data_IF_219914725548
#
_entry.id   IF_219914725548
#
_cell.length_a   1.000
_cell.length_b   1.000
_cell.length_c   1.000
_cell.angle_alpha   90.00
_cell.angle_beta   90.00
_cell.angle_gamma   90.00
#
_symmetry.space_group_name_H-M   'P 1'
#
loop_
_entity.id
_entity.type
_entity.pdbx_description
1 polymer ?
#
# COMPACT_ATOMS: atom_id res chain seq x y z
N UNK A 1 -0.87 13.40 -42.65
CA UNK A 1 -1.42 14.21 -43.53
C UNK A 1 -0.53 15.36 -43.62
N UNK A 2 0.48 16.21 -42.84
CA UNK A 2 1.59 16.62 -43.49
C UNK A 2 2.51 16.49 -44.05
N UNK A 3 2.81 14.72 -44.20
CA UNK A 3 3.43 14.40 -45.89
C UNK A 3 2.59 14.96 -47.20
N UNK A 4 1.57 14.83 -47.48
CA UNK A 4 0.87 14.60 -48.38
C UNK A 4 0.59 16.16 -48.70
N UNK A 5 -0.06 17.03 -47.47
CA UNK A 5 0.54 18.44 -48.35
C UNK A 5 1.40 19.04 -48.48
N UNK A 6 2.48 18.85 -48.02
CA UNK A 6 3.79 18.71 -48.34
C UNK A 6 4.22 19.02 -49.88
N UNK A 7 3.46 17.20 -50.36
CA UNK A 7 3.66 16.88 -51.52
C UNK A 7 3.35 17.73 -52.53
N UNK A 8 1.68 18.12 -52.18
CA UNK A 8 0.86 18.86 -52.96
C UNK A 8 1.23 20.07 -53.66
N UNK A 9 1.72 20.68 -52.17
CA UNK A 9 2.57 22.68 -52.04
C UNK A 9 3.69 22.73 -53.38
N UNK A 10 4.68 21.38 -53.33
CA UNK A 10 5.55 21.37 -53.86
C UNK A 10 5.16 20.90 -55.61
N UNK A 11 4.16 20.69 -56.16
CA UNK A 11 3.11 19.96 -56.99
C UNK A 11 2.20 21.31 -57.85
N UNK A 12 2.05 22.10 -57.15
CA UNK A 12 1.26 23.66 -57.66
C UNK A 12 0.02 23.20 -58.19
N UNK A 13 -1.05 21.81 -57.63
CA UNK A 13 -2.24 21.69 -58.06
C UNK A 13 -3.11 21.57 -56.81
N UNK A 14 -3.27 22.57 -56.61
CA UNK A 14 -3.97 22.82 -54.91
C UNK A 14 -5.34 23.23 -54.28
N UNK A 15 -5.90 23.94 -55.77
CA UNK A 15 -7.23 25.09 -54.70
C UNK A 15 -8.18 24.52 -54.29
N UNK A 16 -8.79 23.50 -54.94
CA UNK A 16 -10.04 22.79 -54.61
C UNK A 16 -9.78 21.41 -53.67
N UNK A 17 -8.33 21.11 -53.66
CA UNK A 17 -7.45 20.34 -52.45
C UNK A 17 -7.32 21.05 -51.15
N UNK A 18 -7.02 21.88 -50.78
CA UNK A 18 -6.60 23.28 -50.10
C UNK A 18 -8.18 23.50 -49.44
N UNK A 19 -8.78 23.39 -50.45
CA UNK A 19 -10.48 23.97 -49.86
C UNK A 19 -10.92 22.54 -49.27
N UNK A 20 -10.86 21.30 -49.78
CA UNK A 20 -11.44 20.08 -49.12
C UNK A 20 -10.77 19.82 -47.58
N UNK A 21 -9.06 20.36 -47.77
CA UNK A 21 -8.58 19.88 -46.68
C UNK A 21 -9.07 21.00 -45.65
N UNK A 22 -8.93 22.24 -45.87
CA UNK A 22 -9.77 23.33 -44.95
C UNK A 22 -10.99 22.74 -44.16
N UNK A 23 -11.79 22.15 -44.75
CA UNK A 23 -12.90 22.10 -44.56
C UNK A 23 -12.99 20.28 -43.60
N UNK A 24 -11.89 19.71 -44.12
CA UNK A 24 -11.99 18.37 -43.70
C UNK A 24 -10.80 17.95 -42.25
N UNK A 25 -9.86 19.05 -41.97
CA UNK A 25 -8.93 18.99 -41.35
C UNK A 25 -9.21 19.42 -39.44
N UNK A 26 -10.31 19.69 -39.01
CA UNK A 26 -10.54 20.22 -38.40
C UNK A 26 -11.44 18.66 -37.53
N UNK A 27 -12.54 18.03 -38.42
CA UNK A 27 -12.84 17.17 -37.58
C UNK A 27 -11.75 15.76 -37.75
N UNK A 28 -10.96 15.80 -39.07
CA UNK A 28 -9.91 14.77 -38.53
C UNK A 28 -9.02 15.30 -37.52
N UNK A 29 -8.75 16.63 -37.23
CA UNK A 29 -8.13 16.69 -35.99
C UNK A 29 -8.71 16.63 -34.52
N UNK A 30 -10.02 16.48 -34.75
CA UNK A 30 -10.84 15.69 -33.63
C UNK A 30 -10.57 14.37 -33.66
N UNK A 31 -10.70 14.12 -34.53
CA UNK A 31 -10.88 12.20 -34.74
C UNK A 31 -9.61 11.44 -34.16
N UNK A 32 -8.58 12.08 -34.92
CA UNK A 32 -6.81 11.65 -34.49
C UNK A 32 -6.72 12.11 -32.66
N UNK A 33 -7.17 12.79 -32.04
CA UNK A 33 -7.03 13.53 -30.91
C UNK A 33 -8.23 12.53 -29.65
N UNK A 34 -8.97 12.04 -30.31
CA UNK A 34 -9.73 11.01 -29.79
C UNK A 34 -9.53 9.54 -29.31
N UNK A 35 -9.25 9.43 -31.02
CA UNK A 35 -8.18 8.15 -31.24
C UNK A 35 -6.99 7.85 -30.27
N UNK A 36 -6.08 8.92 -30.05
CA UNK A 36 -5.02 8.96 -29.38
C UNK A 36 -5.47 9.05 -27.46
N UNK A 37 -6.46 9.72 -27.58
CA UNK A 37 -5.97 9.50 -25.93
C UNK A 37 -7.04 8.44 -25.89
N UNK A 38 -7.66 7.42 -26.83
CA UNK A 38 -8.29 5.81 -26.70
C UNK A 38 -7.12 5.06 -26.66
N UNK A 39 -6.00 5.50 -27.67
CA UNK A 39 -4.84 4.36 -27.35
C UNK A 39 -4.13 4.78 -26.43
N UNK A 40 -3.60 5.78 -25.70
CA UNK A 40 -3.06 6.25 -24.89
C UNK A 40 -3.77 5.33 -23.30
N UNK A 41 -5.09 5.24 -23.35
CA UNK A 41 -5.32 4.69 -22.09
C UNK A 41 -5.77 3.30 -22.03
N UNK A 42 -5.50 2.72 -23.49
CA UNK A 42 -5.66 1.21 -23.71
C UNK A 42 -4.13 0.37 -23.34
N UNK A 43 -2.96 1.71 -23.45
CA UNK A 43 -1.90 1.10 -23.20
C UNK A 43 -1.63 1.28 -22.05
N UNK A 44 -2.24 2.13 -21.23
CA UNK A 44 -2.20 2.11 -19.77
C UNK A 44 -2.78 0.76 -18.82
N UNK A 45 -3.61 0.90 -19.45
CA UNK A 45 -4.54 -0.12 -18.82
C UNK A 45 -3.94 -1.57 -18.75
N UNK A 46 -3.34 -1.94 -19.97
CA UNK A 46 -2.20 -2.95 -20.58
C UNK A 46 -1.36 -3.30 -20.01
N UNK A 47 -0.30 -2.08 -19.91
CA UNK A 47 0.61 -1.99 -19.01
C UNK A 47 0.01 -2.54 -16.74
N UNK A 48 -1.20 -1.72 -16.47
CA UNK A 48 -1.46 -2.02 -15.10
C UNK A 48 -1.85 -3.71 -15.46
N UNK A 49 -2.78 -4.29 -16.36
CA UNK A 49 -2.77 -5.28 -16.62
C UNK A 49 -1.75 -6.36 -16.23
N UNK A 50 -0.50 -6.19 -17.13
CA UNK A 50 0.69 -6.84 -16.74
C UNK A 50 1.44 -6.77 -15.85
N UNK A 51 1.55 -5.56 -14.83
CA UNK A 51 1.62 -5.58 -13.66
C UNK A 51 0.98 -6.29 -12.33
N UNK A 52 -0.08 -6.31 -12.67
CA UNK A 52 -0.78 -7.34 -11.46
C UNK A 52 -0.45 -8.78 -12.07
N UNK A 53 -0.55 -8.80 -13.16
CA UNK A 53 0.23 -10.41 -13.55
C UNK A 53 1.30 -10.76 -13.00
N UNK A 54 1.84 -9.77 -13.38
CA UNK A 54 3.50 -10.09 -12.23
C UNK A 54 3.50 -10.27 -11.04
N UNK A 55 2.76 -9.59 -10.30
CA UNK A 55 2.42 -9.65 -8.75
C UNK A 55 1.79 -10.92 -8.26
N UNK A 56 1.00 -11.30 -8.95
CA UNK A 56 0.47 -12.69 -8.79
C UNK A 56 1.60 -13.80 -8.43
N UNK A 57 2.78 -14.00 -8.99
CA UNK A 57 3.39 -14.87 -8.52
C UNK A 57 4.41 -14.50 -7.48
N UNK A 58 4.23 -13.12 -6.54
CA UNK A 58 4.88 -12.54 -5.16
C UNK A 58 3.77 -12.47 -4.34
N UNK A 59 2.98 -13.36 -4.51
CA UNK A 59 2.14 -13.80 -3.31
C UNK A 59 2.78 -13.84 -1.63
N UNK A 60 2.77 -13.21 -0.63
CA UNK A 60 3.44 -13.46 0.37
C UNK A 60 4.55 -12.77 0.19
N UNK A 61 5.06 -11.89 -0.22
CA UNK A 61 6.44 -11.10 -0.50
C UNK A 61 6.04 -9.84 0.07
N UNK A 62 7.11 -9.63 0.86
CA UNK A 62 7.25 -7.64 1.21
C UNK A 62 7.90 -7.14 0.59
N UNK A 63 7.70 -5.83 0.34
CA UNK A 63 7.90 -4.47 -0.64
C UNK A 63 7.72 -3.45 -0.04
N UNK A 64 8.71 -2.40 -0.10
CA UNK A 64 8.84 -1.39 0.60
C UNK A 64 7.68 -0.70 -0.54
N UNK A 65 7.42 0.90 -0.31
CA UNK A 65 6.21 1.62 -1.36
C UNK A 65 5.85 2.89 -0.50
N UNK A 66 5.29 3.43 -1.07
CA UNK A 66 4.86 5.12 -0.66
C UNK A 66 3.59 5.28 -0.79
N UNK A 67 3.44 5.77 0.19
CA UNK A 67 1.03 5.90 0.42
C UNK A 67 0.80 7.15 -0.63
N UNK A 68 0.30 6.83 -1.97
CA UNK A 68 -0.03 7.45 -3.12
C UNK A 68 -1.69 8.49 -2.84
N UNK A 69 -2.26 7.35 -1.60
CA UNK A 69 -3.93 8.02 -1.59
C UNK A 69 -4.41 7.43 -0.19
N UNK A 70 -4.85 8.22 0.11
CA UNK A 70 -5.60 8.05 1.05
C UNK A 70 -6.65 8.14 1.44
N UNK A 71 -8.02 6.95 1.71
CA UNK A 71 -9.55 7.23 1.85
C UNK A 71 -10.09 6.76 2.77
N UNK A 72 -11.16 6.64 2.97
CA UNK A 72 -11.99 6.24 4.69
C UNK A 72 -11.78 4.88 4.34
N UNK A 73 -11.66 4.33 3.58
CA UNK A 73 -11.80 2.46 3.60
C UNK A 73 -10.63 2.21 3.82
N UNK A 74 -9.39 3.16 2.81
CA UNK A 74 -8.00 2.62 3.09
C UNK A 74 -7.02 3.09 2.65
N UNK A 75 -5.74 2.63 2.09
CA UNK A 75 -4.35 3.41 1.78
C UNK A 75 -4.03 2.85 0.41
N UNK A 76 -3.69 3.67 -0.49
CA UNK A 76 -3.18 3.51 -1.85
C UNK A 76 -1.81 3.25 -1.19
N UNK A 77 -1.15 2.53 -2.19
CA UNK A 77 0.49 1.99 -1.66
C UNK A 77 0.99 1.99 -2.78
N UNK A 78 1.88 2.33 -3.50
CA UNK A 78 2.68 2.14 -4.84
C UNK A 78 4.39 1.48 -4.52
N UNK A 79 4.51 0.36 -5.09
CA UNK A 79 5.77 -0.04 -4.92
C UNK A 79 7.07 0.78 -5.32
N UNK A 80 8.41 0.96 -4.66
CA UNK A 80 9.35 1.45 -4.93
C UNK A 80 9.42 1.20 -6.43
N UNK A 81 10.23 -0.13 -6.60
CA UNK A 81 10.72 -0.39 -8.01
C UNK A 81 10.15 -0.73 -8.79
N UNK A 82 8.81 -1.44 -8.42
CA UNK A 82 7.85 -2.28 -9.84
C UNK A 82 6.82 -0.81 -10.28
N UNK A 83 6.65 -0.05 -9.23
CA UNK A 83 5.22 0.63 -9.32
C UNK A 83 4.10 0.30 -9.76
N UNK A 84 4.07 -0.42 -8.88
CA UNK A 84 2.62 -1.52 -8.75
C UNK A 84 1.44 -0.41 -7.46
N UNK A 85 0.55 -0.02 -8.11
CA UNK A 85 -0.68 0.51 -7.20
C UNK A 85 -1.14 -0.66 -6.63
N UNK A 86 -1.36 -1.28 -5.38
CA UNK A 86 -2.40 -1.67 -4.76
C UNK A 86 -2.77 -1.11 -3.28
N UNK A 87 -3.87 -1.48 -2.61
CA UNK A 87 -4.85 -0.90 -1.97
C UNK A 87 -4.56 -1.67 -0.36
N UNK A 88 -4.51 -1.20 0.99
CA UNK A 88 -4.70 -1.67 1.54
C UNK A 88 -5.50 -1.44 2.56
N UNK A 89 -6.70 -2.08 2.47
CA UNK A 89 -7.87 -2.26 3.25
C UNK A 89 -7.88 -1.92 4.99
N UNK A 90 -8.72 -1.21 5.32
CA UNK A 90 -8.31 -0.64 6.58
C UNK A 90 -8.61 -1.74 7.61
N UNK A 91 -9.64 -2.77 6.92
CA UNK A 91 -10.03 -4.35 7.83
C UNK A 91 -8.67 -5.17 7.84
N UNK A 92 -7.46 -5.20 7.09
CA UNK A 92 -6.48 -5.55 7.47
C UNK A 92 -5.43 -4.53 8.80
N UNK A 93 -5.92 -3.44 8.78
CA UNK A 93 -5.27 -2.69 9.97
C UNK A 93 -5.64 -3.41 11.24
N UNK A 94 -5.63 -4.53 11.65
CA UNK A 94 -6.39 -4.46 12.99
C UNK A 94 -5.53 -4.16 14.18
N UNK A 95 -4.55 -3.50 14.32
CA UNK A 95 -3.99 -3.29 15.32
C UNK A 95 -4.62 -1.84 15.85
N UNK A 96 -5.57 -1.31 15.48
CA UNK A 96 -6.18 0.24 16.12
C UNK A 96 -7.62 0.00 15.06
N UNK A 97 -8.53 1.41 15.22
CA UNK A 97 -9.21 1.86 15.10
C UNK A 97 -8.77 2.99 14.31
N UNK A 98 -8.92 3.04 12.84
CA UNK A 98 -8.37 4.12 12.49
C UNK A 98 -9.24 5.14 11.92
N UNK A 99 -9.38 6.34 11.68
CA UNK A 99 -10.10 8.13 11.71
C UNK A 99 -9.38 8.57 10.46
N UNK A 100 -10.06 8.89 9.08
CA UNK A 100 -9.85 9.17 8.14
C UNK A 100 -10.38 10.76 8.41
N UNK A 101 -9.07 11.39 8.33
CA UNK A 101 -9.19 12.91 8.17
C UNK A 101 -8.41 13.52 6.60
N UNK A 102 -10.00 14.09 5.98
CA UNK A 102 -10.01 14.45 4.74
C UNK A 102 -9.05 15.96 4.83
N UNK A 103 -9.08 16.70 5.70
CA UNK A 103 -8.16 18.23 5.51
C UNK A 103 -6.89 17.34 5.12
N UNK A 104 -6.46 16.78 5.95
CA UNK A 104 -5.35 15.94 6.18
C UNK A 104 -4.49 14.73 5.18
N UNK A 105 -5.69 14.73 4.67
CA UNK A 105 -5.37 13.36 4.08
C UNK A 105 -4.79 12.12 4.42
N UNK A 106 -5.25 12.08 5.72
CA UNK A 106 -4.45 11.21 6.70
C UNK A 106 -5.37 9.87 7.47
N UNK A 107 -4.79 8.88 7.47
CA UNK A 107 -5.78 7.76 8.31
C UNK A 107 -5.12 8.23 10.09
N UNK A 108 -5.67 8.07 11.08
CA UNK A 108 -4.83 8.39 12.25
C UNK A 108 -5.93 6.72 13.15
N UNK A 109 -4.73 6.44 13.72
CA UNK A 109 -5.12 5.20 14.83
C UNK A 109 -5.51 6.00 16.17
N UNK A 110 -6.60 5.84 16.60
CA UNK A 110 -7.51 6.17 18.18
C UNK A 110 -6.47 5.68 18.84
N UNK A 111 -5.88 4.70 19.02
CA UNK A 111 -4.89 4.10 20.61
C UNK A 111 -3.70 4.36 20.22
N UNK A 112 -3.37 4.10 19.38
CA UNK A 112 -1.98 3.68 18.61
C UNK A 112 -1.20 5.37 18.57
N UNK A 113 -2.26 6.15 17.81
CA UNK A 113 -1.89 7.39 17.54
C UNK A 113 -0.88 7.18 16.41
N UNK A 114 -0.90 6.27 15.61
CA UNK A 114 -0.02 6.12 14.57
C UNK A 114 -1.13 6.73 13.39
N UNK A 115 -0.30 7.38 12.74
CA UNK A 115 -1.30 8.76 11.23
C UNK A 115 -0.49 7.77 10.03
N UNK A 116 -0.99 7.56 9.14
CA UNK A 116 -0.29 7.08 7.97
C UNK A 116 -1.12 8.08 7.00
N UNK A 117 0.52 9.01 6.14
CA UNK A 117 -0.56 10.18 5.39
C UNK A 117 -0.09 10.24 3.72
N UNK A 118 -0.12 10.58 3.15
CA UNK A 118 0.17 11.31 2.02
C UNK A 118 1.50 11.20 2.04
N UNK A 119 2.38 10.35 1.09
CA UNK A 119 3.43 10.07 0.63
C UNK A 119 4.61 9.52 1.75
N UNK A 120 3.65 9.25 2.84
CA UNK A 120 4.65 8.46 3.59
C UNK A 120 5.04 7.09 3.15
N UNK A 121 6.15 6.71 3.87
CA UNK A 121 7.37 5.10 3.52
C UNK A 121 6.35 4.20 4.14
N UNK A 122 6.49 2.58 3.82
CA UNK A 122 5.50 1.61 4.82
C UNK A 122 6.19 0.98 3.90
N UNK A 123 5.86 -0.54 4.46
CA UNK A 123 6.75 -1.80 3.88
C UNK A 123 5.18 -2.43 3.92
N UNK A 124 5.04 -3.14 2.72
CA UNK A 124 3.34 -3.93 2.68
C UNK A 124 3.90 -5.53 2.23
N UNK A 125 3.16 -6.19 2.75
CA UNK A 125 3.02 -7.89 2.34
C UNK A 125 1.62 -7.84 1.37
N UNK A 126 2.36 -8.57 0.29
CA UNK A 126 1.29 -8.92 -1.14
C UNK A 126 0.15 -10.12 -0.54
N UNK A 127 -0.77 -9.91 -0.10
CA UNK A 127 -2.13 -10.75 0.46
C UNK A 127 -2.69 -11.30 -0.31
N UNK A 128 -3.23 -10.51 -1.28
CA UNK A 128 -4.08 -11.12 -3.07
C UNK A 128 -4.13 -10.46 -3.75
N UNK A 129 -4.02 -11.19 -4.58
CA UNK A 129 -3.83 -10.61 -6.38
C UNK A 129 -5.22 -11.18 -6.90
N UNK A 130 -6.02 -10.00 -7.42
CA UNK A 130 -7.56 -10.61 -8.14
C UNK A 130 -7.28 -10.21 -9.62
N UNK A 131 -6.83 -10.96 -10.78
CA UNK A 131 -6.09 -10.57 -11.81
C UNK A 131 -7.92 -10.09 -12.49
N UNK A 132 -9.14 -10.37 -12.10
CA UNK A 132 -10.29 -10.39 -13.15
C UNK A 132 -10.68 -8.95 -12.67
N UNK A 133 -10.54 -8.08 -11.25
CA UNK A 133 -10.39 -6.98 -11.17
C UNK A 133 -9.13 -6.12 -11.03
N UNK A 134 -8.26 -6.92 -11.67
CA UNK A 134 -6.98 -6.15 -11.79
C UNK A 134 -6.55 -5.17 -10.38
N UNK A 135 -7.35 -5.52 -9.15
CA UNK A 135 -6.86 -5.04 -7.99
C UNK A 135 -5.57 -5.81 -7.39
N UNK A 136 -4.99 -5.15 -6.40
CA UNK A 136 -3.93 -6.42 -5.65
C UNK A 136 -4.19 -5.55 -4.10
N UNK A 137 -4.35 -6.91 -3.24
CA UNK A 137 -4.34 -6.23 -1.78
C UNK A 137 -3.22 -6.46 -0.99
N UNK A 138 -3.13 -5.23 -0.53
CA UNK A 138 -1.72 -5.38 0.42
C UNK A 138 -2.08 -4.99 1.88
N UNK A 139 -1.18 -5.98 2.77
CA UNK A 139 -1.50 -5.67 4.26
C UNK A 139 0.02 -5.12 4.97
N UNK A 140 -0.24 -3.64 5.72
CA UNK A 140 1.14 -3.06 6.35
C UNK A 140 1.58 -4.37 7.48
N UNK A 141 2.93 -4.61 7.27
CA UNK A 141 4.12 -5.08 7.77
C UNK A 141 3.90 -4.67 9.19
N UNK A 142 3.96 -3.76 9.56
CA UNK A 142 4.08 -2.75 10.71
C UNK A 142 2.63 -3.54 11.77
N UNK A 143 1.69 -3.63 11.32
CA UNK A 143 0.70 -3.97 11.99
C UNK A 143 0.36 -5.61 11.52
N UNK A 144 0.66 -6.60 10.85
CA UNK A 144 1.18 -7.51 11.34
C UNK A 144 1.67 -8.12 12.39
N UNK A 145 3.03 -7.28 12.32
CA UNK A 145 3.76 -7.66 13.74
C UNK A 145 3.27 -7.51 15.03
N UNK A 146 2.39 -6.42 15.02
CA UNK A 146 1.68 -6.23 16.73
C UNK A 146 1.04 -6.82 16.49
N UNK A 147 0.00 -7.32 15.58
CA UNK A 147 -1.04 -8.06 15.98
C UNK A 147 -0.78 -9.75 16.63
N UNK A 148 0.36 -9.88 15.90
CA UNK A 148 1.63 -11.51 16.80
C UNK A 148 1.85 -10.96 17.55
N UNK A 149 2.19 -10.05 17.96
CA UNK A 149 2.57 -9.35 19.97
C UNK A 149 1.73 -9.31 20.59
N UNK A 150 0.80 -8.85 20.20
CA UNK A 150 -0.71 -8.63 21.34
C UNK A 150 -1.44 -10.10 21.84
N UNK A 151 -0.91 -11.00 20.61
CA UNK A 151 -1.26 -12.71 20.78
C UNK A 151 -0.41 -13.17 21.91
N UNK A 152 0.96 -12.57 21.85
CA UNK A 152 1.88 -13.61 22.76
C UNK A 152 1.78 -13.14 24.12
N UNK A 153 0.78 -13.93 24.50
CA UNK A 153 0.60 -13.85 26.54
C UNK A 153 2.26 -13.53 27.27
N UNK A 154 1.73 -12.65 27.76
CA UNK A 154 3.31 -12.29 28.96
C UNK A 154 3.57 -13.65 29.58
N UNK A 155 4.87 -13.75 29.31
CA UNK A 155 5.07 -14.82 29.82
C UNK A 155 5.54 -14.73 31.54
N UNK A 156 4.59 -15.11 32.38
CA UNK A 156 4.59 -14.85 33.71
C UNK A 156 5.96 -15.49 34.53
N UNK A 157 6.65 -14.60 35.14
CA UNK A 157 7.95 -15.35 35.94
C UNK A 157 7.66 -16.40 36.72
N UNK A 158 8.07 -17.31 36.62
CA UNK A 158 8.06 -19.14 37.71
C UNK A 158 7.83 -17.85 39.03
N UNK A 159 6.84 -18.03 40.07
CA UNK A 159 6.85 -18.09 41.13
C UNK A 159 6.74 -19.13 41.84
N UNK A 160 7.95 -19.59 41.64
CA UNK A 160 8.52 -20.46 43.11
C UNK A 160 8.58 -20.49 44.45
N UNK A 161 7.51 -20.64 44.90
CA UNK A 161 7.20 -21.25 46.01
C UNK A 161 7.93 -19.84 47.48
N UNK A 162 7.50 -19.89 47.78
CA UNK A 162 7.38 -19.09 49.77
C UNK A 162 6.59 -20.42 50.59
N UNK A 163 7.83 -21.04 50.75
CA UNK A 163 7.75 -22.08 51.53
C UNK A 163 7.73 -21.29 53.26
N UNK A 164 6.46 -21.22 53.80
CA UNK A 164 6.15 -20.77 55.37
C UNK A 164 6.81 -21.65 56.19
N UNK A 165 7.20 -21.04 57.10
CA UNK A 165 7.57 -21.71 58.76
C UNK A 165 7.78 -22.60 59.28
N UNK A 166 9.04 -22.43 60.22
CA UNK A 166 8.76 -23.28 61.36
C UNK A 166 10.58 -22.19 62.07
N UNK A 167 9.42 -21.16 62.79
CA UNK A 167 10.13 -20.37 64.08
C UNK A 167 9.75 -20.89 65.38
N UNK A 168 11.55 -21.83 65.92
CA UNK A 168 10.99 -22.31 67.55
C UNK A 168 12.46 -21.51 68.17
N UNK A 169 11.89 -20.78 69.02
CA UNK A 169 13.05 -20.09 69.87
C UNK A 169 12.73 -21.36 71.48
N UNK A 170 13.90 -21.43 71.50
CA UNK A 170 14.47 -21.79 72.97
C UNK A 170 13.22 -21.87 74.19
N UNK A 171 13.69 -22.92 75.05
CA UNK A 171 14.45 -21.98 76.38
C UNK A 171 15.74 -22.79 77.03
N UNK A 172 16.47 -22.83 77.56
CA UNK A 172 17.68 -22.20 79.02
C UNK A 172 17.77 -23.70 79.66
N UNK A 173 19.22 -23.42 80.22
CA UNK A 173 19.92 -24.25 81.44
C UNK A 173 20.72 -25.22 80.89
N UNK A 174 21.77 -25.44 80.88
CA UNK A 174 22.68 -24.81 81.61
C UNK A 174 24.16 -25.62 82.33
N UNK A 175 25.14 -24.79 82.56
CA UNK A 175 26.21 -25.60 83.48
C UNK A 175 27.53 -25.89 82.94
N UNK A 176 28.30 -24.99 82.93
CA UNK A 176 29.73 -25.52 83.40
C UNK A 176 30.65 -26.48 82.95
N UNK A 177 31.88 -25.81 82.62
CA UNK A 177 33.45 -26.35 83.08
C UNK A 177 34.64 -25.47 81.81
N UNK A 178 35.46 -24.87 81.94
CA UNK A 178 36.69 -24.86 82.71
C UNK A 178 37.53 -25.86 82.15
N UNK A 179 38.19 -25.38 81.02
CA UNK A 179 40.06 -25.65 81.49
C UNK A 179 40.73 -24.51 80.61
#
# INVERSE_FOLDING_TARGET
MVHRALRALRTGKDAEREAWLKEALPEMGRHLSEMERRASEAERELVEWKKVRFMADKLGDVFAGYVTGVQAFGLFVELDELYVQGLVHVSSMTDDYYLFNEKAHELKGENTRKTYRLGDKVEVQVVRVDLERRQIDFALVDVLERAGRAGAAPKRPPTGRRGAGRGSRRPTGGKRRRR
#
